data_IF_937884826201
#
_entry.id   IF_937884826201
#
_cell.length_a   1.000
_cell.length_b   1.000
_cell.length_c   1.000
_cell.angle_alpha   90.00
_cell.angle_beta   90.00
_cell.angle_gamma   90.00
#
_symmetry.space_group_name_H-M   'P 1'
#
loop_
_entity.id
_entity.type
_entity.pdbx_description
1 polymer ?
#
# COMPACT_ATOMS: atom_id res chain seq x y z
N UNK A 1 10.40 -17.93 14.47
CA UNK A 1 10.50 -17.08 13.14
C UNK A 1 8.82 -16.64 12.95
N UNK A 2 8.79 -15.05 12.99
CA UNK A 2 7.39 -14.32 12.06
C UNK A 2 8.04 -13.78 10.60
N UNK A 3 6.78 -14.03 9.90
CA UNK A 3 6.94 -13.81 8.86
C UNK A 3 5.89 -12.46 8.46
N UNK A 4 6.38 -11.19 8.04
CA UNK A 4 5.78 -10.41 8.17
C UNK A 4 5.94 -9.59 6.49
N UNK A 5 5.18 -10.30 5.49
CA UNK A 5 4.87 -9.71 4.27
C UNK A 5 4.30 -8.21 4.19
N UNK A 6 5.13 -7.75 2.95
CA UNK A 6 5.28 -6.30 2.18
C UNK A 6 4.44 -6.89 0.81
N UNK A 7 3.31 -6.43 0.78
CA UNK A 7 2.35 -6.72 -0.32
C UNK A 7 2.57 -5.50 -1.22
N UNK A 8 3.05 -5.20 -2.43
CA UNK A 8 2.72 -4.09 -3.84
C UNK A 8 1.87 -4.37 -4.60
N UNK A 9 0.79 -3.81 -4.81
CA UNK A 9 0.02 -3.61 -5.56
C UNK A 9 0.49 -2.38 -6.81
N UNK A 10 -0.58 -2.22 -8.26
CA UNK A 10 -0.61 -1.41 -8.87
C UNK A 10 -2.28 -0.43 -8.79
N UNK A 11 -2.42 0.44 -7.97
CA UNK A 11 -3.52 1.37 -7.96
C UNK A 11 -4.78 0.28 -6.98
N UNK A 12 -4.99 -0.92 -6.81
CA UNK A 12 -5.39 -2.01 -5.96
C UNK A 12 -5.61 -1.73 -4.61
N UNK A 13 -4.73 -1.28 -4.17
CA UNK A 13 -3.97 -1.70 -2.73
C UNK A 13 -5.62 -1.16 -1.68
N UNK A 14 -6.24 -0.32 -1.68
CA UNK A 14 -7.26 0.48 -1.50
C UNK A 14 -8.72 -0.99 -1.31
N UNK A 15 -8.61 -1.38 -2.38
CA UNK A 15 -9.08 -2.70 -2.73
C UNK A 15 -9.11 -3.91 -1.50
N UNK A 16 -7.73 -3.86 -1.57
CA UNK A 16 -6.93 -5.23 -0.88
C UNK A 16 -7.17 -5.01 0.00
N UNK A 17 -6.83 -3.65 0.86
CA UNK A 17 -7.22 -3.33 1.88
C UNK A 17 -8.86 -3.47 2.67
N UNK A 18 -9.56 -3.18 2.38
CA UNK A 18 -11.18 -3.75 2.22
C UNK A 18 -11.46 -5.04 1.74
N UNK A 19 -11.03 -5.79 1.68
CA UNK A 19 -10.58 -7.34 1.19
C UNK A 19 -10.26 -8.04 2.85
N UNK A 20 -8.77 -7.56 2.69
CA UNK A 20 -8.38 -8.03 4.20
C UNK A 20 -8.87 -8.11 5.34
N UNK A 21 -9.15 -6.50 5.56
CA UNK A 21 -9.88 -6.13 6.76
C UNK A 21 -11.10 -6.61 7.19
N UNK A 22 -11.91 -7.14 6.00
CA UNK A 22 -13.05 -8.01 5.85
C UNK A 22 -12.57 -9.27 5.96
N UNK A 23 -12.22 -9.59 5.81
CA UNK A 23 -11.85 -11.41 5.91
C UNK A 23 -10.94 -11.52 7.23
N UNK A 24 -9.93 -10.84 7.75
CA UNK A 24 -9.71 -10.91 8.71
C UNK A 24 -10.30 -10.22 10.58
N UNK A 25 -11.16 -9.68 10.35
CA UNK A 25 -12.43 -9.00 10.96
C UNK A 25 -11.37 -7.83 11.58
N UNK A 26 -10.96 -7.34 11.01
CA UNK A 26 -9.70 -6.09 11.64
C UNK A 26 -9.79 -4.99 11.08
N UNK A 27 -9.36 -3.51 11.75
CA UNK A 27 -8.82 -2.10 11.00
C UNK A 27 -7.42 -2.38 10.56
N UNK A 28 -7.46 -1.60 9.45
CA UNK A 28 -6.34 -1.49 8.81
C UNK A 28 -5.71 -0.32 9.58
N UNK A 29 -4.69 0.02 9.80
CA UNK A 29 -3.77 0.99 10.22
C UNK A 29 -2.70 1.93 9.61
N UNK A 30 -2.02 2.73 10.25
CA UNK A 30 -1.09 3.40 9.61
C UNK A 30 -1.76 3.48 8.06
N UNK A 31 -2.52 4.23 7.50
CA UNK A 31 -2.60 4.07 6.18
C UNK A 31 -2.91 5.82 5.52
N UNK A 32 -1.62 5.51 5.12
CA UNK A 32 -0.84 7.15 4.38
C UNK A 32 -1.33 7.08 2.99
N UNK A 33 -1.47 7.98 2.18
CA UNK A 33 -1.32 8.62 0.79
C UNK A 33 -0.81 9.13 0.02
N UNK A 34 -0.57 8.89 -1.15
CA UNK A 34 0.68 9.62 -2.27
C UNK A 34 -0.01 11.06 -2.28
N UNK A 35 -1.12 11.41 -1.81
CA UNK A 35 -1.69 12.92 -1.41
C UNK A 35 -1.08 13.55 -0.05
N UNK A 36 -0.68 12.54 1.22
CA UNK A 36 -0.32 13.32 2.28
C UNK A 36 1.46 14.05 1.95
N UNK A 37 2.29 13.30 0.58
CA UNK A 37 3.27 13.39 0.55
C UNK A 37 3.44 15.19 -0.22
N UNK A 38 4.73 16.00 0.21
CA UNK A 38 4.83 16.99 0.10
C UNK A 38 4.70 17.47 -1.54
N UNK A 39 4.92 17.68 -2.05
CA UNK A 39 4.84 18.68 -3.95
C UNK A 39 6.46 18.40 -3.75
N UNK A 40 6.88 17.78 -4.40
CA UNK A 40 8.18 17.51 -5.28
C UNK A 40 8.35 17.80 -6.40
N UNK A 41 8.59 19.03 -6.83
CA UNK A 41 9.17 19.13 -8.56
C UNK A 41 9.77 18.01 -9.12
N UNK A 42 10.74 16.97 -8.56
CA UNK A 42 11.28 15.85 -8.83
C UNK A 42 10.27 14.53 -8.90
N UNK A 43 9.35 14.43 -8.37
CA UNK A 43 8.59 13.26 -8.11
C UNK A 43 7.03 13.58 -8.34
N UNK A 44 6.99 14.01 -9.83
CA UNK A 44 5.07 14.19 -10.70
C UNK A 44 4.26 12.88 -10.57
N UNK A 45 3.32 12.99 -9.15
CA UNK A 45 2.44 12.11 -8.83
C UNK A 45 1.15 12.77 -9.53
N UNK A 46 1.08 11.66 -10.27
CA UNK A 46 -0.60 12.34 -11.41
C UNK A 46 -1.29 12.07 -10.41
N UNK A 47 -2.72 12.91 -11.18
CA UNK A 47 -3.89 12.60 -10.10
C UNK A 47 -4.28 11.95 -10.11
N UNK A 48 -4.44 10.72 -10.94
CA UNK A 48 -4.80 9.13 -10.72
C UNK A 48 -4.20 7.88 -9.41
N UNK A 49 -2.85 8.81 -9.18
CA UNK A 49 -1.67 8.17 -8.46
C UNK A 49 -2.10 8.91 -6.81
N UNK A 50 -2.96 10.29 -7.10
CA UNK A 50 -3.01 10.86 -5.54
C UNK A 50 -3.71 10.09 -4.40
N UNK A 51 -4.77 9.38 -4.72
CA UNK A 51 -5.22 8.45 -3.98
C UNK A 51 -4.70 6.82 -3.71
N UNK A 52 -3.98 6.75 -4.22
CA UNK A 52 -3.02 5.45 -4.30
C UNK A 52 -2.39 5.52 -2.92
N UNK A 53 -2.35 4.32 -2.41
CA UNK A 53 -1.80 3.85 -0.82
C UNK A 53 -0.67 3.94 -1.10
N UNK A 54 0.08 4.64 -0.12
CA UNK A 54 1.89 4.97 0.17
C UNK A 54 1.78 3.95 0.92
N UNK A 55 1.30 3.82 2.10
CA UNK A 55 1.91 2.82 3.00
C UNK A 55 0.65 2.33 3.67
N UNK A 56 0.03 0.70 4.12
CA UNK A 56 -0.88 0.18 4.95
C UNK A 56 -0.65 -0.91 5.85
N UNK A 57 -1.30 -0.96 7.20
CA UNK A 57 -0.92 -2.12 7.87
C UNK A 57 -1.74 -2.73 8.05
N UNK A 58 -2.23 -3.94 7.76
CA UNK A 58 -3.42 -5.12 8.55
C UNK A 58 -3.06 -5.81 9.40
N UNK A 59 -3.32 -5.43 10.86
CA UNK A 59 -3.18 -6.57 11.51
C UNK A 59 -3.87 -7.48 12.06
N UNK A 60 -3.25 -8.73 11.85
CA UNK A 60 -3.81 -9.83 12.59
C UNK A 60 -3.25 -11.12 13.63
N UNK A 61 -4.17 -11.39 14.69
CA UNK A 61 -3.68 -11.81 15.60
C UNK A 61 -2.37 -11.47 16.29
N UNK A 62 -1.26 -11.84 16.20
CA UNK A 62 -0.12 -11.22 16.99
C UNK A 62 0.87 -10.56 15.89
N UNK A 63 0.46 -10.75 14.99
CA UNK A 63 1.09 -9.99 13.36
C UNK A 63 0.15 -9.75 12.31
N UNK A 64 0.91 -9.00 11.48
CA UNK A 64 0.55 -8.03 10.41
C UNK A 64 1.46 -7.99 8.99
N UNK A 65 0.68 -7.59 8.01
CA UNK A 65 0.91 -7.56 6.87
C UNK A 65 0.73 -5.81 6.46
N UNK A 66 2.06 -5.14 5.51
CA UNK A 66 2.15 -3.91 5.01
C UNK A 66 1.90 -4.19 3.45
N UNK A 67 1.48 -3.22 3.03
CA UNK A 67 0.67 -3.16 1.78
C UNK A 67 0.82 -1.51 1.74
N UNK A 68 1.32 -1.35 -0.06
CA UNK A 68 1.33 -0.26 -0.63
C UNK A 68 0.97 0.01 -2.46
N UNK A 69 0.24 0.67 -3.03
CA UNK A 69 0.61 1.04 -4.15
C UNK A 69 1.90 0.93 -4.67
N UNK A 70 2.66 0.64 -5.61
CA UNK A 70 3.92 1.36 -6.13
C UNK A 70 3.82 2.55 -7.26
N UNK A 71 4.31 3.31 -6.77
CA UNK A 71 4.02 5.03 -7.34
C UNK A 71 4.57 5.36 -8.75
N UNK A 72 5.02 4.41 -9.32
CA UNK A 72 6.27 4.63 -10.83
C UNK A 72 5.33 3.69 -11.87
N UNK A 73 6.20 3.95 -12.91
CA UNK A 73 5.76 2.62 -14.40
C UNK A 73 6.63 1.52 -13.94
N UNK A 74 7.52 1.34 -13.45
CA UNK A 74 8.83 0.20 -13.63
C UNK A 74 7.44 -1.13 -12.79
N UNK A 75 7.75 -2.31 -14.09
CA UNK A 75 7.32 -3.71 -13.57
C UNK A 75 7.63 -3.74 -11.61
N UNK A 76 6.68 -4.33 -11.58
CA UNK A 76 6.69 -4.49 -9.80
C UNK A 76 7.68 -5.95 -9.86
N UNK A 77 7.60 -7.01 -10.98
CA UNK A 77 8.78 -8.15 -11.14
C UNK A 77 9.95 -7.58 -12.38
N UNK A 78 10.96 -6.46 -12.16
CA UNK A 78 12.27 -7.31 -12.91
C UNK A 78 12.96 -7.44 -11.66
N UNK A 79 12.74 -8.80 -11.75
CA UNK A 79 13.98 -9.40 -11.06
C UNK A 79 15.35 -9.42 -11.69
N UNK A 80 15.91 -8.39 -10.81
CA UNK A 80 17.75 -8.29 -11.26
C UNK A 80 18.40 -10.26 -11.67
#
# INVERSE_FOLDING_TARGET
MKIRPYLTFKGQCQEAIDLYSNAFKTTASTIRRFSDLPENPEMVISDSQKNWILQATIPFGDDYIRLSDFGGDHPLNKAK
#
